data_IF_534453575726
#
_entry.id   IF_534453575726
#
_cell.length_a   1.000
_cell.length_b   1.000
_cell.length_c   1.000
_cell.angle_alpha   90.00
_cell.angle_beta   90.00
_cell.angle_gamma   90.00
#
_symmetry.space_group_name_H-M   'P 1'
#
loop_
_entity.id
_entity.type
_entity.pdbx_description
1 polymer ?
#
# COMPACT_ATOMS: atom_id res chain seq x y z
N UNK A 1 6.82 -22.04 -9.93
CA UNK A 1 7.21 -20.84 -8.92
C UNK A 1 6.58 -19.79 -9.80
N UNK A 2 6.13 -19.39 -11.16
CA UNK A 2 5.12 -18.84 -12.16
C UNK A 2 3.80 -19.33 -11.74
N UNK A 3 3.51 -20.28 -11.15
CA UNK A 3 2.09 -20.61 -10.84
C UNK A 3 1.81 -20.20 -9.70
N UNK A 4 1.96 -19.73 -8.43
CA UNK A 4 1.65 -19.02 -7.29
C UNK A 4 1.17 -17.86 -7.99
N UNK A 5 2.10 -16.66 -8.97
CA UNK A 5 1.43 -15.48 -8.95
C UNK A 5 0.10 -15.12 -9.73
N UNK A 6 -0.28 -16.60 -10.63
CA UNK A 6 -1.65 -16.37 -11.31
C UNK A 6 -3.05 -16.28 -10.77
N UNK A 7 -2.96 -16.88 -9.44
CA UNK A 7 -4.16 -17.41 -8.91
C UNK A 7 -4.19 -15.77 -8.41
N UNK A 8 -3.41 -14.78 -7.62
CA UNK A 8 -3.69 -14.22 -6.68
C UNK A 8 -3.72 -12.82 -7.18
N UNK A 9 -3.83 -13.01 -9.36
CA UNK A 9 -4.43 -11.55 -10.21
C UNK A 9 -6.08 -12.21 -9.98
N UNK A 10 -6.65 -13.32 -9.85
CA UNK A 10 -7.90 -13.48 -10.66
C UNK A 10 -9.22 -13.08 -9.87
N UNK A 11 -8.84 -12.49 -8.69
CA UNK A 11 -9.92 -12.78 -7.46
C UNK A 11 -10.24 -11.36 -7.23
N UNK A 12 -9.80 -10.07 -8.35
CA UNK A 12 -10.47 -9.03 -8.48
C UNK A 12 -11.90 -8.76 -9.55
N UNK A 13 -11.88 -9.79 -10.23
CA UNK A 13 -12.71 -9.36 -11.69
C UNK A 13 -14.24 -9.32 -10.90
N UNK A 14 -14.78 -10.11 -9.82
CA UNK A 14 -16.34 -10.31 -9.37
C UNK A 14 -16.57 -9.03 -8.96
N UNK A 15 -17.68 -8.06 -9.22
CA UNK A 15 -18.49 -6.66 -9.01
C UNK A 15 -19.35 -6.95 -7.90
N UNK A 16 -19.73 -8.38 -7.01
CA UNK A 16 -19.80 -8.67 -5.72
C UNK A 16 -19.08 -8.01 -4.64
N UNK A 17 -17.66 -8.38 -5.27
CA UNK A 17 -16.81 -7.94 -3.96
C UNK A 17 -16.67 -6.32 -3.75
N UNK A 18 -16.55 -5.93 -4.92
CA UNK A 18 -16.92 -4.04 -4.63
C UNK A 18 -17.33 -3.38 -3.79
N UNK A 19 -18.96 -3.93 -4.07
CA UNK A 19 -20.17 -3.82 -2.97
C UNK A 19 -19.62 -4.19 -2.20
N UNK A 20 -18.98 -5.56 -1.50
CA UNK A 20 -18.75 -5.78 0.16
C UNK A 20 -17.36 -4.74 0.73
N UNK A 21 -16.70 -4.22 -0.51
CA UNK A 21 -15.41 -3.62 -0.19
C UNK A 21 -16.10 -1.70 0.24
N UNK A 22 -16.92 -1.75 -0.13
CA UNK A 22 -18.15 -0.55 0.23
C UNK A 22 -18.37 -0.62 1.85
N UNK A 23 -19.13 -1.67 1.94
CA UNK A 23 -19.98 -1.96 2.97
C UNK A 23 -19.13 -2.39 4.95
N UNK A 24 -18.41 -2.72 4.67
CA UNK A 24 -16.75 -2.68 5.01
C UNK A 24 -16.32 -1.25 5.75
N UNK A 25 -16.29 -0.92 6.74
CA UNK A 25 -16.33 0.37 7.14
C UNK A 25 -14.63 0.63 6.47
N UNK A 26 -14.13 2.06 6.33
CA UNK A 26 -13.07 2.44 5.45
C UNK A 26 -11.68 1.65 5.70
N UNK A 27 -11.69 1.47 7.19
CA UNK A 27 -10.61 0.90 8.25
C UNK A 27 -10.16 -1.04 7.46
N UNK A 28 -11.33 -1.25 7.19
CA UNK A 28 -11.03 -3.00 6.53
C UNK A 28 -10.89 -2.45 4.86
N UNK A 29 -10.91 -1.88 4.06
CA UNK A 29 -10.88 -2.13 3.30
C UNK A 29 -9.27 -1.80 2.44
N UNK A 30 -8.61 -0.43 3.82
CA UNK A 30 -7.24 -0.64 3.33
C UNK A 30 -6.51 -1.58 3.62
N UNK A 31 -6.71 -2.49 4.65
CA UNK A 31 -5.88 -3.54 4.91
C UNK A 31 -6.31 -4.74 3.75
N UNK A 32 -7.20 -4.71 3.57
CA UNK A 32 -7.27 -5.10 1.86
C UNK A 32 -6.17 -4.99 0.95
N UNK A 33 -6.37 -3.24 0.77
CA UNK A 33 -5.24 -2.90 -0.75
C UNK A 33 -4.50 -3.05 -0.24
N UNK A 34 -3.32 -3.31 0.98
CA UNK A 34 -2.07 -3.69 1.11
C UNK A 34 -1.77 -4.98 0.77
N UNK A 35 -2.79 -5.90 0.27
CA UNK A 35 -2.30 -7.19 0.00
C UNK A 35 -2.19 -8.01 1.48
N UNK A 36 -2.00 -7.84 2.65
CA UNK A 36 -2.40 -8.59 3.47
C UNK A 36 -3.09 -9.92 3.40
N UNK A 37 -2.97 -11.06 3.62
CA UNK A 37 -3.74 -12.10 3.08
C UNK A 37 -4.76 -12.33 3.38
N UNK A 38 -6.04 -12.75 3.31
CA UNK A 38 -7.11 -12.91 3.68
C UNK A 38 -6.70 -14.76 4.53
N UNK A 39 -6.68 -13.61 5.62
CA UNK A 39 -6.54 -14.52 7.25
C UNK A 39 -7.39 -14.85 7.55
N UNK A 40 -7.82 -16.05 7.45
CA UNK A 40 -9.64 -16.87 7.57
C UNK A 40 -9.79 -17.19 8.86
N UNK A 41 -8.96 -17.19 9.93
CA UNK A 41 -9.49 -17.16 11.36
C UNK A 41 -8.68 -15.98 12.56
N UNK A 42 -8.42 -14.72 11.76
CA UNK A 42 -8.86 -13.88 12.92
C UNK A 42 -10.32 -13.70 13.37
N UNK A 43 -9.70 -14.27 14.65
CA UNK A 43 -10.74 -14.83 15.95
C UNK A 43 -11.47 -13.87 16.77
N UNK A 44 -12.85 -13.78 16.28
CA UNK A 44 -13.66 -12.21 16.84
C UNK A 44 -13.70 -11.77 17.34
N UNK A 45 -12.40 -11.75 18.69
CA UNK A 45 -11.96 -10.66 19.35
C UNK A 45 -11.88 -9.37 18.84
N UNK A 46 -12.07 -8.42 19.65
CA UNK A 46 -11.57 -6.73 19.46
C UNK A 46 -10.39 -6.60 18.81
N UNK A 47 -9.42 -6.10 18.20
CA UNK A 47 -8.10 -5.89 18.12
C UNK A 47 -7.18 -5.09 19.63
N UNK A 48 -6.40 -5.83 20.13
CA UNK A 48 -5.80 -5.73 20.58
C UNK A 48 -5.08 -3.61 20.92
N UNK A 49 -5.94 -3.01 22.10
CA UNK A 49 -5.44 -1.32 21.89
C UNK A 49 -4.27 -0.81 21.32
N UNK A 50 -3.18 -1.49 21.85
CA UNK A 50 -2.10 -1.17 21.23
C UNK A 50 -1.98 -1.13 19.78
N UNK A 51 -2.30 -2.13 18.63
CA UNK A 51 -2.45 -2.25 17.30
C UNK A 51 -3.72 -0.86 17.01
N UNK A 52 -4.98 -1.02 17.55
CA UNK A 52 -5.23 0.76 16.94
C UNK A 52 -4.38 1.81 17.99
N UNK A 53 -3.88 2.06 18.60
CA UNK A 53 -3.04 3.15 18.74
C UNK A 53 -2.05 3.38 17.65
N UNK A 54 -1.46 2.28 16.98
CA UNK A 54 -0.29 2.25 15.87
C UNK A 54 -0.94 2.62 14.58
N UNK A 55 -2.39 2.02 15.00
CA UNK A 55 -3.13 2.12 13.34
C UNK A 55 -3.64 4.17 13.15
N UNK A 56 -4.00 4.42 14.08
CA UNK A 56 -4.18 5.77 14.15
C UNK A 56 -3.33 6.71 14.20
N UNK A 57 -1.85 6.41 14.88
CA UNK A 57 -0.68 7.01 14.11
C UNK A 57 -0.08 7.28 12.79
N UNK A 58 -0.59 6.18 12.09
CA UNK A 58 -0.81 6.02 10.28
C UNK A 58 -1.51 6.86 9.71
N UNK A 59 -2.63 7.33 10.48
CA UNK A 59 -3.89 8.21 9.93
C UNK A 59 -3.15 9.65 9.34
N UNK A 60 -2.31 10.30 10.49
CA UNK A 60 -1.82 11.49 9.85
C UNK A 60 -1.20 11.48 8.39
N UNK A 61 -0.14 10.90 8.49
CA UNK A 61 1.16 10.74 7.13
C UNK A 61 0.21 10.24 6.78
N UNK A 62 -0.98 9.20 6.32
CA UNK A 62 -1.49 8.62 5.31
C UNK A 62 -2.37 9.33 4.14
N UNK A 63 -3.05 10.25 5.11
CA UNK A 63 -3.90 11.80 5.15
C UNK A 63 -3.16 12.77 4.47
N UNK A 64 -1.62 12.96 5.03
CA UNK A 64 -0.97 13.90 4.13
C UNK A 64 -0.81 13.61 2.45
N UNK A 65 -0.65 12.06 2.58
CA UNK A 65 -0.15 11.34 1.64
C UNK A 65 -0.80 11.99 0.25
N UNK A 66 -2.30 11.54 0.57
CA UNK A 66 -3.79 11.55 -0.26
C UNK A 66 -3.98 12.84 -0.63
N UNK A 67 -3.69 13.92 0.34
CA UNK A 67 -3.86 15.22 0.12
C UNK A 67 -2.99 15.69 -0.62
N UNK A 68 -1.61 15.54 -0.78
CA UNK A 68 -0.63 16.00 -1.58
C UNK A 68 -0.84 15.25 -2.93
N UNK A 69 -1.06 13.96 -3.08
CA UNK A 69 -1.29 13.66 -3.90
C UNK A 69 -2.34 14.45 -4.66
N UNK A 70 -3.48 14.48 -4.12
CA UNK A 70 -4.90 15.02 -4.84
C UNK A 70 -4.26 16.56 -5.62
N UNK A 71 -3.09 17.30 -4.45
CA UNK A 71 -3.11 18.79 -5.08
C UNK A 71 -2.34 18.25 -6.20
N UNK A 72 -1.22 17.86 -6.56
CA UNK A 72 -0.15 17.22 -7.37
C UNK A 72 -1.51 17.10 -8.92
N UNK A 73 -2.41 16.10 -8.56
CA UNK A 73 -3.36 15.54 -9.56
C UNK A 73 -3.88 17.30 -10.22
N UNK A 74 -4.37 17.72 -9.42
CA UNK A 74 -5.09 19.29 -9.32
C UNK A 74 -4.07 19.90 -10.17
N UNK A 75 -3.26 20.50 -10.05
CA UNK A 75 -2.18 21.10 -10.29
C UNK A 75 -1.59 20.82 -11.81
N UNK A 76 -1.77 19.17 -12.04
CA UNK A 76 -1.26 18.67 -13.53
C UNK A 76 -2.33 19.17 -14.12
N UNK A 77 -4.10 18.95 -14.06
CA UNK A 77 -4.88 19.34 -14.77
C UNK A 77 -5.30 20.31 -14.90
N UNK A 78 -5.08 21.30 -14.31
CA UNK A 78 -4.76 23.19 -14.33
C UNK A 78 -3.88 23.29 -15.45
N UNK A 79 -2.64 22.71 -15.17
CA UNK A 79 -1.56 22.92 -16.29
C UNK A 79 -1.93 22.39 -17.72
N UNK A 80 -2.68 21.38 -17.70
CA UNK A 80 -3.02 20.86 -18.86
C UNK A 80 -4.17 21.87 -19.72
N UNK A 81 -5.17 21.79 -18.59
CA UNK A 81 -5.98 23.03 -19.21
C UNK A 81 -5.55 24.55 -19.82
N UNK A 82 -5.10 24.94 -19.02
CA UNK A 82 -4.05 25.86 -19.29
C UNK A 82 -3.21 25.69 -20.89
N UNK A 83 -2.69 24.80 -20.82
CA UNK A 83 -1.58 24.42 -21.80
C UNK A 83 -2.66 24.41 -22.62
N UNK A 84 -3.92 23.48 -23.17
CA UNK A 84 -4.28 23.06 -24.08
C UNK A 84 -5.33 25.14 -24.74
N UNK A 85 -4.99 25.81 -24.14
CA UNK A 85 -5.75 27.19 -24.03
C UNK A 85 -4.50 28.00 -24.86
N UNK A 86 -3.15 28.25 -24.66
CA UNK A 86 -1.98 28.57 -24.97
C UNK A 86 -2.03 27.67 -26.26
N UNK A 87 -1.98 26.48 -26.03
CA UNK A 87 -1.81 25.49 -27.74
C UNK A 87 -3.15 25.82 -28.90
N UNK A 88 -4.54 26.53 -28.67
CA UNK A 88 -5.02 27.26 -29.23
C UNK A 88 -5.06 28.23 -29.68
N UNK A 89 -4.30 28.87 -28.58
CA UNK A 89 -4.05 30.71 -28.80
C UNK A 89 -2.92 30.97 -30.20
N UNK A 90 -1.81 29.62 -29.79
CA UNK A 90 -0.90 29.71 -30.68
C UNK A 90 -0.70 29.27 -32.04
N UNK A 91 -1.68 29.22 -32.90
CA UNK A 91 -2.13 28.76 -34.14
C UNK A 91 -1.01 29.23 -35.34
N UNK A 92 -1.08 30.86 -35.61
CA UNK A 92 -0.31 31.34 -36.19
C UNK A 92 0.96 31.94 -35.84
N UNK A 93 1.91 30.34 -35.14
CA UNK A 93 3.18 30.76 -34.66
C UNK A 93 4.29 30.97 -35.82
N UNK A 94 5.10 32.05 -36.02
CA UNK A 94 6.36 31.41 -37.09
C UNK A 94 7.06 30.69 -37.14
N UNK A 95 7.98 29.82 -38.31
CA UNK A 95 7.94 29.03 -38.53
C UNK A 95 9.26 28.47 -37.76
N UNK A 96 10.36 29.59 -37.66
CA UNK A 96 11.52 29.27 -36.48
C UNK A 96 10.79 29.08 -34.89
N UNK A 97 9.70 29.61 -34.64
CA UNK A 97 9.69 29.41 -33.41
C UNK A 97 8.96 27.95 -32.89
N UNK A 98 8.37 27.01 -34.58
CA UNK A 98 7.70 25.90 -34.37
C UNK A 98 8.23 24.48 -33.15
N UNK A 99 9.33 24.63 -32.53
CA UNK A 99 10.45 23.72 -31.72
C UNK A 99 9.46 23.91 -30.30
N UNK A 100 8.86 25.50 -30.16
CA UNK A 100 8.23 25.15 -29.06
C UNK A 100 6.58 24.70 -28.77
N UNK A 101 6.09 24.86 -30.14
CA UNK A 101 4.66 24.24 -30.31
C UNK A 101 4.68 22.75 -30.50
N UNK A 102 6.27 22.36 -31.09
CA UNK A 102 6.06 21.02 -30.67
C UNK A 102 6.28 20.21 -29.53
N UNK A 103 7.39 20.85 -28.62
CA UNK A 103 7.07 20.87 -27.22
C UNK A 103 6.30 20.77 -26.55
N UNK A 104 5.50 21.97 -26.68
CA UNK A 104 3.97 22.09 -25.88
C UNK A 104 2.99 20.68 -26.46
N UNK A 105 3.04 20.41 -27.87
CA UNK A 105 1.48 19.36 -28.17
C UNK A 105 2.59 18.07 -27.49
N UNK A 106 3.43 17.70 -26.91
CA UNK A 106 4.29 16.71 -27.35
C UNK A 106 4.52 16.62 -25.04
N UNK A 107 4.08 17.64 -24.46
CA UNK A 107 3.94 18.15 -23.07
C UNK A 107 2.53 17.56 -22.97
N UNK A 108 1.55 18.37 -23.68
CA UNK A 108 -0.34 17.77 -23.82
C UNK A 108 -0.17 16.53 -23.63
N UNK A 109 0.19 15.88 -24.78
CA UNK A 109 -0.12 13.87 -25.04
C UNK A 109 0.66 13.62 -23.93
N UNK A 110 1.82 13.80 -23.69
CA UNK A 110 2.41 13.43 -22.10
C UNK A 110 1.12 13.30 -20.84
N UNK A 111 1.09 14.34 -21.01
CA UNK A 111 0.04 15.10 -19.69
C UNK A 111 -0.93 14.28 -19.43
N UNK A 112 -1.19 13.40 -20.88
CA UNK A 112 -2.86 12.66 -20.75
C UNK A 112 -2.66 11.12 -20.26
N UNK A 113 -1.52 11.02 -20.58
CA UNK A 113 -0.58 9.09 -20.24
C UNK A 113 -0.93 9.32 -18.92
N UNK A 114 -0.87 9.90 -18.01
CA UNK A 114 -0.80 9.41 -16.60
C UNK A 114 -2.29 9.05 -15.90
N UNK A 115 -3.22 9.81 -16.84
CA UNK A 115 -4.73 8.88 -16.45
C UNK A 115 -4.79 7.82 -16.93
N UNK A 116 -4.25 7.13 -17.66
CA UNK A 116 -4.46 5.49 -17.85
C UNK A 116 -3.10 5.01 -17.20
N UNK A 117 -2.24 5.25 -16.98
CA UNK A 117 -0.90 4.92 -16.63
C UNK A 117 -0.43 5.07 -15.09
N UNK A 118 0.36 3.74 -14.62
CA UNK A 118 1.22 4.05 -13.08
C UNK A 118 1.11 5.45 -12.60
N UNK A 119 1.26 5.98 -11.06
CA UNK A 119 1.67 7.38 -11.23
C UNK A 119 3.25 7.67 -10.93
N UNK A 120 4.04 6.18 -10.61
CA UNK A 120 5.40 6.05 -10.79
C UNK A 120 5.85 6.41 -11.86
N UNK A 121 5.25 6.17 -13.40
CA UNK A 121 5.96 6.67 -14.88
C UNK A 121 5.39 8.59 -14.77
N UNK A 122 4.46 9.10 -14.02
CA UNK A 122 4.10 9.97 -14.48
C UNK A 122 5.39 11.30 -13.85
N UNK A 123 6.19 10.85 -12.70
CA UNK A 123 6.76 11.72 -12.73
C UNK A 123 8.53 11.77 -13.29
N UNK A 124 9.14 10.42 -13.67
CA UNK A 124 9.70 10.38 -14.84
C UNK A 124 9.61 11.26 -15.86
N UNK A 125 8.67 11.08 -16.37
CA UNK A 125 7.74 11.67 -17.59
C UNK A 125 8.30 13.17 -17.43
N UNK A 126 7.22 13.90 -16.24
CA UNK A 126 6.90 15.06 -15.78
C UNK A 126 8.95 15.91 -15.94
N UNK A 127 9.70 14.87 -15.01
CA UNK A 127 10.74 15.82 -15.10
C UNK A 127 11.81 15.52 -16.77
N UNK A 128 11.42 14.67 -16.94
CA UNK A 128 11.91 14.66 -19.15
C UNK A 128 11.25 15.83 -19.49
N UNK A 129 10.16 16.01 -19.66
CA UNK A 129 9.48 17.17 -20.23
C UNK A 129 9.59 18.79 -20.02
N UNK A 130 10.05 18.56 -18.58
CA UNK A 130 10.87 20.33 -18.16
C UNK A 130 12.23 20.13 -18.63
N UNK A 131 13.05 19.13 -18.90
CA UNK A 131 14.60 19.38 -19.14
C UNK A 131 14.56 19.75 -20.61
N UNK A 132 13.50 18.62 -21.29
CA UNK A 132 13.47 18.78 -23.18
C UNK A 132 12.54 20.18 -23.03
N UNK A 133 11.69 21.32 -21.60
CA UNK A 133 11.27 22.50 -22.55
C UNK A 133 12.20 23.87 -21.99
N UNK A 134 13.34 23.68 -21.49
CA UNK A 134 14.12 23.94 -21.01
C UNK A 134 15.38 24.05 -22.15
N UNK A 135 15.60 23.34 -22.67
CA UNK A 135 16.51 22.76 -23.74
C UNK A 135 15.77 23.06 -25.06
N UNK A 136 14.94 22.81 -25.72
CA UNK A 136 13.85 23.41 -26.58
C UNK A 136 13.90 25.07 -26.87
N UNK A 137 13.65 25.78 -25.42
CA UNK A 137 14.11 27.29 -25.16
C UNK A 137 15.50 27.61 -25.43
N UNK A 138 16.23 26.76 -24.86
CA UNK A 138 18.34 27.49 -25.13
C UNK A 138 17.96 27.14 -26.72
N UNK A 139 17.87 26.17 -27.31
CA UNK A 139 18.20 26.16 -28.74
C UNK A 139 17.17 27.01 -29.47
N UNK A 140 16.02 27.94 -28.90
CA UNK A 140 15.00 28.56 -29.69
C UNK A 140 15.68 30.10 -30.06
N UNK A 141 15.65 30.36 -30.70
CA UNK A 141 16.07 32.30 -31.01
C UNK A 141 15.18 32.95 -30.21
N UNK A 142 16.07 33.87 -29.61
CA UNK A 142 15.25 34.92 -28.58
C UNK A 142 14.18 35.95 -29.43
N UNK A 143 14.16 36.15 -30.31
CA UNK A 143 12.81 36.75 -30.89
C UNK A 143 11.18 35.85 -30.69
N UNK A 144 11.39 34.40 -30.56
CA UNK A 144 10.27 34.19 -30.13
C UNK A 144 9.65 34.27 -28.70
N UNK A 145 10.54 34.77 -28.09
CA UNK A 145 9.89 35.62 -26.27
C UNK A 145 9.28 36.72 -26.84
N UNK A 146 9.07 37.54 -27.62
CA UNK A 146 8.70 38.61 -28.35
C UNK A 146 7.49 38.16 -29.21
N UNK A 147 7.55 37.19 -30.46
CA UNK A 147 6.48 36.49 -30.97
C UNK A 147 5.44 36.03 -30.84
N UNK A 148 6.06 35.16 -29.73
CA UNK A 148 5.15 34.05 -29.02
C UNK A 148 5.34 34.11 -27.64
N UNK A 149 4.76 35.56 -26.97
CA UNK A 149 5.54 35.59 -25.49
C UNK A 149 4.57 34.51 -24.39
N UNK A 150 2.88 34.02 -24.96
CA UNK A 150 2.31 33.23 -23.84
C UNK A 150 2.99 31.76 -24.14
N UNK A 151 3.62 31.15 -25.34
CA UNK A 151 4.00 30.09 -25.52
C UNK A 151 5.43 30.02 -24.38
N UNK A 152 6.13 31.07 -24.60
CA UNK A 152 7.99 31.27 -23.89
C UNK A 152 7.36 31.67 -22.22
N UNK A 153 6.33 32.30 -22.11
CA UNK A 153 5.39 32.61 -20.71
C UNK A 153 5.19 31.11 -20.03
N UNK A 154 4.54 30.31 -20.42
CA UNK A 154 3.86 28.69 -20.45
C UNK A 154 4.89 27.91 -20.28
N UNK A 155 6.35 27.72 -20.95
CA UNK A 155 7.20 26.78 -20.44
C UNK A 155 7.64 27.07 -18.80
N UNK A 156 8.13 28.40 -18.49
CA UNK A 156 8.55 28.72 -17.30
C UNK A 156 7.35 28.17 -15.73
N UNK A 157 6.25 28.66 -16.45
CA UNK A 157 5.02 28.31 -15.26
C UNK A 157 4.70 27.09 -15.23
N UNK A 158 5.16 26.24 -16.33
CA UNK A 158 4.68 24.69 -16.30
C UNK A 158 6.19 24.18 -15.75
N UNK A 159 7.84 24.53 -15.83
CA UNK A 159 9.14 24.43 -15.05
C UNK A 159 8.48 24.51 -13.64
N UNK A 160 8.17 25.56 -13.27
CA UNK A 160 8.17 25.99 -11.77
C UNK A 160 7.54 25.10 -11.20
N UNK A 161 5.93 25.21 -11.59
CA UNK A 161 4.94 24.42 -10.91
C UNK A 161 4.97 23.35 -11.04
N UNK A 162 6.16 22.51 -12.28
CA UNK A 162 6.21 21.26 -12.02
C UNK A 162 7.50 20.68 -11.74
N UNK A 163 8.28 21.59 -11.15
CA UNK A 163 9.50 21.91 -10.04
C UNK A 163 8.87 21.24 -8.87
N UNK A 164 7.99 22.47 -8.27
CA UNK A 164 7.53 22.35 -7.27
C UNK A 164 6.92 21.33 -6.77
N UNK A 165 6.42 20.49 -7.71
CA UNK A 165 4.84 19.46 -7.66
C UNK A 165 6.16 18.36 -7.16
N UNK A 166 7.12 17.89 -8.36
CA UNK A 166 8.34 16.99 -8.39
C UNK A 166 8.69 16.90 -7.08
N UNK A 167 9.35 18.07 -6.76
CA UNK A 167 10.04 18.36 -4.83
C UNK A 167 8.95 17.91 -3.87
N UNK A 168 7.94 18.56 -4.04
CA UNK A 168 6.68 18.21 -2.98
C UNK A 168 6.61 16.78 -3.03
N UNK A 169 6.50 16.05 -4.06
CA UNK A 169 5.86 14.67 -3.58
C UNK A 169 7.16 13.32 -3.64
N UNK A 170 8.50 14.23 -3.70
CA UNK A 170 9.91 13.16 -3.74
C UNK A 170 9.89 13.73 -1.95
N UNK A 171 9.57 14.95 -1.17
CA UNK A 171 9.75 14.72 0.07
C UNK A 171 8.80 14.14 0.68
N UNK A 172 7.39 13.81 0.43
CA UNK A 172 6.88 13.30 1.07
C UNK A 172 6.39 11.99 0.25
N UNK A 173 7.12 11.18 -0.36
CA UNK A 173 7.30 9.55 -0.48
C UNK A 173 8.79 9.56 0.40
N UNK A 174 9.71 10.64 0.33
CA UNK A 174 10.73 10.12 1.31
C UNK A 174 10.01 10.39 2.95
N UNK A 175 9.32 10.91 3.24
CA UNK A 175 8.89 10.88 4.52
C UNK A 175 8.09 9.39 4.53
N UNK A 176 7.20 9.40 4.09
CA UNK A 176 6.83 8.38 3.90
C UNK A 176 7.31 6.91 4.41
N UNK A 177 8.55 6.88 3.19
CA UNK A 177 9.10 5.60 3.45
C UNK A 177 9.87 5.65 4.37
N UNK A 178 10.05 6.59 5.07
CA UNK A 178 10.95 6.62 6.06
C UNK A 178 10.23 6.42 7.89
N UNK A 179 8.72 6.81 7.35
CA UNK A 179 8.08 6.71 8.90
C UNK A 179 6.92 5.63 8.53
N UNK A 180 5.94 5.14 7.78
CA UNK A 180 5.12 4.33 7.10
C UNK A 180 5.86 3.09 7.10
N UNK A 181 6.83 2.88 6.16
CA UNK A 181 7.21 1.53 5.99
C UNK A 181 7.51 0.80 7.43
N UNK A 182 8.65 1.43 7.59
CA UNK A 182 9.19 0.47 9.29
C UNK A 182 7.60 0.44 10.05
N UNK A 183 6.81 1.39 10.16
CA UNK A 183 6.19 1.17 11.07
C UNK A 183 4.72 0.10 10.64
N UNK A 184 4.59 -0.04 9.31
CA UNK A 184 4.34 -1.13 8.94
C UNK A 184 4.58 -2.53 8.80
N UNK A 185 6.01 -2.72 8.40
CA UNK A 185 6.48 -3.89 8.06
C UNK A 185 6.74 -4.15 10.31
N UNK A 186 6.97 -3.25 10.98
CA UNK A 186 7.10 -3.63 12.35
C UNK A 186 5.90 -3.89 12.83
N UNK A 187 4.52 -3.64 12.34
CA UNK A 187 2.99 -4.82 12.79
C UNK A 187 3.21 -5.93 11.39
N UNK A 188 3.36 -6.28 10.71
CA UNK A 188 3.48 -7.64 10.08
C UNK A 188 4.53 -7.97 10.70
N UNK A 189 5.79 -7.62 10.90
CA UNK A 189 6.37 -8.53 12.16
C UNK A 189 6.05 -8.94 13.21
N UNK A 190 4.99 -8.09 13.76
CA UNK A 190 4.58 -8.57 15.15
C UNK A 190 3.38 -9.14 15.51
N UNK A 191 2.33 -8.71 14.40
CA UNK A 191 0.79 -9.40 14.31
C UNK A 191 0.34 -9.39 13.06
N UNK A 192 1.32 -9.84 11.73
CA UNK A 192 1.21 -10.97 11.18
C UNK A 192 0.66 -12.28 11.24
N UNK A 193 0.63 -12.81 10.18
CA UNK A 193 0.34 -14.85 10.44
C UNK A 193 1.57 -15.00 10.75
N UNK A 194 2.67 -15.01 10.98
CA UNK A 194 3.97 -15.60 11.07
C UNK A 194 4.48 -14.37 12.35
N UNK A 195 3.84 -13.57 13.02
CA UNK A 195 4.71 -12.60 13.73
C UNK A 195 4.92 -12.99 14.93
N UNK A 196 5.95 -12.25 15.81
CA UNK A 196 6.25 -12.35 17.08
C UNK A 196 5.39 -12.69 18.10
N UNK A 197 3.76 -11.85 18.39
CA UNK A 197 2.89 -12.02 19.06
C UNK A 197 2.41 -13.71 18.99
N UNK A 198 2.22 -14.54 18.22
CA UNK A 198 1.84 -15.93 18.53
C UNK A 198 3.37 -16.24 18.96
N UNK A 199 4.72 -16.08 18.53
CA UNK A 199 5.67 -17.01 19.87
C UNK A 199 5.56 -16.50 20.55
N UNK A 200 5.27 -15.13 21.11
CA UNK A 200 5.43 -15.07 22.61
C UNK A 200 4.53 -15.25 23.04
N UNK A 201 2.90 -15.65 22.55
CA UNK A 201 1.91 -16.01 22.99
C UNK A 201 2.01 -17.57 24.03
N UNK A 202 2.23 -17.96 22.36
CA UNK A 202 3.18 -19.98 22.75
C UNK A 202 3.83 -19.89 23.63
N UNK A 203 4.93 -19.06 23.91
CA UNK A 203 6.16 -18.96 24.89
C UNK A 203 5.43 -18.63 26.45
N UNK A 204 4.85 -17.75 26.71
CA UNK A 204 3.85 -17.37 27.91
C UNK A 204 3.08 -18.65 28.23
N UNK A 205 2.93 -19.31 27.39
CA UNK A 205 1.79 -20.65 27.62
C UNK A 205 2.32 -21.86 27.91
N UNK A 206 3.73 -21.83 27.49
CA UNK A 206 4.39 -23.20 27.22
C UNK A 206 5.49 -22.86 28.80
N UNK A 207 5.51 -21.41 29.11
CA UNK A 207 6.10 -21.18 30.39
C UNK A 207 4.84 -20.91 31.74
N UNK A 208 3.87 -21.34 31.68
CA UNK A 208 2.31 -21.26 32.86
C UNK A 208 2.92 -22.46 33.26
N UNK A 209 2.30 -22.46 35.09
CA UNK A 209 2.77 -23.26 35.66
C UNK A 209 2.08 -24.62 35.03
N UNK A 210 2.21 -25.66 35.66
CA UNK A 210 1.11 -27.33 35.31
C UNK A 210 0.12 -26.99 36.64
N UNK A 211 -1.14 -27.06 35.92
CA UNK A 211 -2.35 -27.44 36.76
C UNK A 211 -2.32 -28.74 36.84
N UNK A 212 -2.87 -29.12 37.86
CA UNK A 212 -3.82 -30.27 38.20
C UNK A 212 -4.98 -30.45 37.70
N UNK A 213 -5.53 -31.43 36.66
CA UNK A 213 -6.79 -31.26 36.03
C UNK A 213 -7.31 -32.52 37.01
N UNK A 214 -8.50 -32.75 36.89
CA UNK A 214 -9.46 -33.94 37.27
C UNK A 214 -9.25 -34.89 36.18
N UNK A 215 -8.93 -36.13 36.54
CA UNK A 215 -8.87 -37.84 35.51
C UNK A 215 -9.73 -37.58 34.67
N UNK A 216 -10.99 -36.97 34.54
CA UNK A 216 -12.44 -37.13 33.92
C UNK A 216 -12.27 -35.96 32.67
N UNK A 217 -11.49 -35.54 32.81
CA UNK A 217 -11.57 -34.14 31.42
C UNK A 217 -10.98 -34.41 30.65
N UNK A 218 -11.35 -33.79 29.48
CA UNK A 218 -11.07 -33.97 28.29
C UNK A 218 -10.54 -32.81 28.09
N UNK A 219 -9.22 -33.06 27.22
CA UNK A 219 -8.70 -32.01 26.54
C UNK A 219 -9.27 -31.57 25.08
N UNK A 220 -9.62 -30.83 24.65
CA UNK A 220 -10.77 -29.92 23.55
C UNK A 220 -9.37 -29.64 22.28
N UNK A 221 -8.42 -30.14 22.20
CA UNK A 221 -7.56 -30.39 21.01
C UNK A 221 -7.11 -31.93 20.70
N UNK A 222 -7.15 -32.45 21.88
CA UNK A 222 -6.92 -34.37 21.17
C UNK A 222 -7.74 -34.80 21.40
N UNK A 223 -9.19 -34.49 22.38
CA UNK A 223 -10.49 -35.06 22.03
C UNK A 223 -10.28 -36.31 22.91
N UNK A 224 -9.19 -36.49 23.73
CA UNK A 224 -9.63 -37.97 24.53
C UNK A 224 -8.59 -38.64 23.88
N UNK A 225 -7.51 -38.66 23.13
CA UNK A 225 -6.83 -40.00 22.66
C UNK A 225 -5.98 -40.58 23.60
N UNK A 226 -6.24 -41.55 24.06
CA UNK A 226 -5.94 -42.44 25.05
C UNK A 226 -4.35 -42.49 25.95
N UNK A 227 -3.82 -41.94 24.74
CA UNK A 227 -2.20 -42.10 24.74
C UNK A 227 -1.52 -40.89 24.91
N UNK A 228 -2.43 -39.81 24.84
CA UNK A 228 -2.26 -38.55 26.19
C UNK A 228 -1.93 -38.71 27.37
N UNK A 229 -2.58 -39.48 28.24
CA UNK A 229 -2.81 -39.31 29.41
C UNK A 229 -1.10 -38.72 30.18
N UNK A 230 -0.03 -38.86 29.66
CA UNK A 230 1.27 -38.91 30.34
C UNK A 230 1.40 -36.98 29.89
N UNK A 231 0.75 -36.20 29.25
CA UNK A 231 0.98 -34.69 29.48
C UNK A 231 0.95 -33.90 30.38
N UNK A 232 1.63 -32.66 30.48
CA UNK A 232 1.00 -31.64 31.52
C UNK A 232 0.66 -31.31 31.12
N UNK A 233 -0.68 -30.42 32.02
CA UNK A 233 -1.58 -29.19 31.53
C UNK A 233 -1.64 -28.12 31.92
N UNK A 234 -1.76 -27.36 31.15
CA UNK A 234 -1.29 -25.87 30.66
C UNK A 234 -3.08 -25.64 30.84
N UNK A 235 -3.12 -24.29 31.93
CA UNK A 235 -4.58 -23.56 31.60
C UNK A 235 -3.82 -22.14 30.80
N UNK A 236 -4.62 -21.46 29.91
CA UNK A 236 -4.74 -20.67 28.99
C UNK A 236 -5.54 -19.33 30.61
N UNK A 237 -4.94 -18.14 29.81
CA UNK A 237 -5.81 -16.82 31.05
C UNK A 237 -7.34 -16.91 30.62
N UNK A 238 -7.72 -17.39 29.57
CA UNK A 238 -9.20 -17.96 29.73
C UNK A 238 -9.85 -18.78 30.41
N UNK A 239 -8.85 -19.66 31.55
CA UNK A 239 -9.27 -21.12 31.96
C UNK A 239 -9.57 -22.27 31.29
N UNK A 240 -9.71 -22.06 29.96
CA UNK A 240 -9.13 -23.19 29.29
C UNK A 240 -8.23 -24.12 29.26
N UNK A 241 -7.98 -25.01 29.41
CA UNK A 241 -7.23 -26.40 29.57
C UNK A 241 -6.45 -27.78 28.41
N UNK A 242 -5.57 -27.77 28.27
CA UNK A 242 -4.65 -28.74 27.32
C UNK A 242 -3.79 -29.21 27.66
N UNK A 243 -3.61 -30.27 26.69
CA UNK A 243 -1.77 -30.96 27.40
C UNK A 243 -1.26 -30.56 26.33
N UNK A 244 0.44 -29.97 27.06
CA UNK A 244 1.38 -29.08 26.59
C UNK A 244 1.73 -30.11 25.22
N UNK A 245 2.14 -30.90 24.69
CA UNK A 245 2.46 -31.56 23.82
C UNK A 245 1.62 -31.36 22.17
N UNK A 246 -0.15 -31.14 22.93
CA UNK A 246 -0.51 -30.79 21.61
C UNK A 246 -0.41 -29.56 21.31
N UNK A 247 0.26 -28.31 21.88
CA UNK A 247 0.58 -26.88 21.53
C UNK A 247 1.92 -26.64 20.92
N UNK A 248 2.63 -27.94 20.48
CA UNK A 248 3.50 -28.02 19.38
C UNK A 248 3.28 -28.18 18.23
N UNK A 249 1.94 -28.87 18.17
CA UNK A 249 1.32 -29.33 16.57
C UNK A 249 0.98 -28.29 15.91
N UNK A 250 0.10 -27.35 16.24
CA UNK A 250 -0.44 -26.30 15.86
C UNK A 250 0.50 -25.19 14.50
N UNK A 251 2.30 -25.29 14.53
CA UNK A 251 3.29 -24.84 14.00
C UNK A 251 3.61 -25.39 12.90
N UNK A 252 3.42 -26.97 12.62
CA UNK A 252 3.63 -27.49 11.40
C UNK A 252 3.05 -27.60 10.34
N UNK A 253 2.16 -27.53 10.06
CA UNK A 253 1.07 -27.44 9.42
C UNK A 253 0.94 -28.56 8.46
N UNK A 254 1.12 -29.77 9.40
CA UNK A 254 0.80 -31.39 8.63
C UNK A 254 -0.97 -31.41 9.50
N UNK A 255 -1.65 -32.35 9.39
CA UNK A 255 -3.06 -32.31 9.99
C UNK A 255 -3.49 -32.96 10.59
N UNK A 256 -3.89 -33.42 11.72
CA UNK A 256 -3.95 -34.23 12.97
C UNK A 256 -4.41 -35.81 12.24
N UNK A 257 -5.07 -36.05 11.37
CA UNK A 257 -5.79 -37.31 10.89
C UNK A 257 -5.15 -38.67 10.79
N UNK A 258 -3.50 -38.56 10.80
CA UNK A 258 -2.95 -39.22 10.67
C UNK A 258 -2.23 -40.31 11.68
N UNK A 259 -2.54 -39.84 12.88
CA UNK A 259 -1.60 -40.37 14.31
C UNK A 259 -2.99 -41.54 15.06
N UNK A 260 -3.92 -41.07 15.31
CA UNK A 260 -4.91 -41.60 16.52
C UNK A 260 -6.00 -42.45 15.91
N UNK A 261 -5.26 -43.26 14.71
CA UNK A 261 -6.10 -44.21 13.80
C UNK A 261 -5.25 -45.42 13.78
N UNK A 262 -4.37 -46.15 14.74
CA UNK A 262 -4.07 -46.88 14.68
C UNK A 262 -4.71 -47.90 16.08
#
# INVERSE_FOLDING_TARGET
MEELQRDSLLGLDQPSNFARLLQDGPEVSALRLLGLPHSHDFSEGPPPPELIGQMRRLRCPVLLCLASLLVSLFTQAWCAVDGWNVYGAGLDVPLHCKPLKYWLSAYLASTLLPLTTSVALALPLGVVAMATGILVRAMTPGSCEQEAPTLWQFINEVSLKGLFCVVGLTVILGVTATTIFPTLRSIEDRWGVAGTAVTEVIEAIQSSAAVEVPADTECPICLGCEDSLLGSWRELPCSHRFHEESASWSGSGESPGAHCAA
#
